data_IF_232685447697
#
_entry.id   IF_232685447697
#
_cell.length_a   1.000
_cell.length_b   1.000
_cell.length_c   1.000
_cell.angle_alpha   90.00
_cell.angle_beta   90.00
_cell.angle_gamma   90.00
#
_symmetry.space_group_name_H-M   'P 1'
#
loop_
_entity.id
_entity.type
_entity.pdbx_description
1 polymer ?
#
# COMPACT_ATOMS: atom_id res chain seq x y z
N UNK A 1 64.15 -24.61 -4.00
CA UNK A 1 63.76 -23.18 -4.47
C UNK A 1 62.46 -22.72 -4.97
N UNK A 2 61.71 -22.66 -4.28
CA UNK A 2 60.53 -21.61 -3.74
C UNK A 2 59.42 -21.09 -5.33
N UNK A 3 58.49 -20.71 -4.77
CA UNK A 3 57.02 -20.56 -5.54
C UNK A 3 56.51 -20.99 -6.72
N UNK A 4 55.23 -20.51 -6.67
CA UNK A 4 54.29 -20.38 -5.72
C UNK A 4 52.96 -20.66 -6.57
N UNK A 5 52.09 -20.94 -5.59
CA UNK A 5 50.52 -20.93 -5.96
C UNK A 5 49.72 -19.52 -7.09
N UNK A 6 48.79 -20.45 -7.73
CA UNK A 6 47.33 -19.63 -7.66
C UNK A 6 46.53 -20.14 -8.86
N UNK A 7 45.71 -20.33 -7.72
CA UNK A 7 44.25 -21.14 -8.42
C UNK A 7 43.06 -20.62 -9.54
N UNK A 8 42.58 -21.02 -10.57
CA UNK A 8 41.48 -20.21 -11.07
C UNK A 8 39.94 -19.72 -10.44
N UNK A 9 40.18 -18.59 -10.46
CA UNK A 9 39.25 -17.63 -9.90
C UNK A 9 37.81 -17.78 -9.87
N UNK A 10 37.42 -18.72 -9.33
CA UNK A 10 35.60 -18.79 -8.94
C UNK A 10 34.61 -18.43 -8.65
N UNK A 11 33.65 -17.82 -9.68
CA UNK A 11 33.18 -16.99 -9.24
C UNK A 11 31.99 -17.74 -8.05
N UNK A 12 32.12 -16.96 -6.82
CA UNK A 12 31.13 -17.00 -5.78
C UNK A 12 29.78 -16.84 -5.91
N UNK A 13 28.95 -17.38 -6.73
CA UNK A 13 27.59 -17.47 -6.55
C UNK A 13 27.36 -17.40 -5.28
N UNK A 14 26.55 -16.03 -4.67
CA UNK A 14 25.86 -15.47 -3.47
C UNK A 14 24.77 -16.17 -4.13
N UNK A 15 24.50 -17.07 -2.88
CA UNK A 15 22.81 -17.92 -2.78
C UNK A 15 22.47 -16.55 -2.07
N UNK A 16 21.58 -15.87 -2.63
CA UNK A 16 20.20 -15.46 -2.12
C UNK A 16 19.41 -16.23 -1.55
N UNK A 17 19.10 -16.48 -0.20
CA UNK A 17 17.98 -16.62 0.46
C UNK A 17 17.05 -15.84 0.26
N UNK A 18 15.74 -16.25 -0.26
CA UNK A 18 14.49 -15.53 -0.19
C UNK A 18 14.17 -16.29 1.57
N UNK A 19 14.26 -14.34 1.77
CA UNK A 19 13.62 -14.56 3.17
C UNK A 19 11.83 -14.59 2.72
N UNK A 20 10.57 -15.30 3.25
CA UNK A 20 9.63 -14.97 3.48
C UNK A 20 8.83 -13.63 3.66
N UNK A 21 9.82 -12.40 3.81
CA UNK A 21 9.54 -10.99 4.33
C UNK A 21 9.98 -10.37 2.96
N UNK A 22 9.14 -9.34 2.30
CA UNK A 22 9.65 -8.57 1.37
C UNK A 22 11.46 -8.40 1.09
N UNK A 23 11.72 -8.76 -0.13
CA UNK A 23 13.17 -8.11 -0.66
C UNK A 23 13.44 -6.94 0.14
N UNK A 24 14.84 -6.96 0.05
CA UNK A 24 15.58 -5.66 0.12
C UNK A 24 16.98 -6.76 0.68
N UNK A 25 18.24 -6.20 0.59
CA UNK A 25 18.91 -5.13 -0.37
C UNK A 25 19.62 -5.29 -0.68
N UNK A 26 20.68 -4.43 -1.67
CA UNK A 26 22.14 -4.53 -2.16
C UNK A 26 22.43 -2.65 -1.71
N UNK A 27 22.65 -1.55 -1.30
CA UNK A 27 22.48 -0.76 -0.98
C UNK A 27 22.26 -0.45 0.19
N UNK A 28 23.27 0.33 0.66
CA UNK A 28 23.35 0.40 2.86
C UNK A 28 22.27 1.49 2.71
N UNK A 29 21.35 1.95 2.30
CA UNK A 29 20.07 2.68 2.51
C UNK A 29 18.88 2.09 3.02
N UNK A 30 18.03 2.72 3.89
CA UNK A 30 16.94 1.97 4.91
C UNK A 30 15.80 2.04 3.97
N UNK A 31 15.64 1.30 3.18
CA UNK A 31 14.69 1.36 2.35
C UNK A 31 12.95 0.66 2.79
N UNK A 32 12.16 2.03 3.18
CA UNK A 32 11.08 1.34 3.94
C UNK A 32 10.35 0.79 2.90
N UNK A 33 9.74 -0.28 3.26
CA UNK A 33 8.93 -1.64 1.93
C UNK A 33 7.57 -0.84 2.60
N UNK A 34 7.04 -0.42 1.56
CA UNK A 34 5.98 0.12 1.92
C UNK A 34 4.46 -0.83 0.80
N UNK A 35 3.43 -1.38 1.42
CA UNK A 35 2.64 -2.48 1.27
C UNK A 35 0.87 -1.31 0.82
N UNK A 36 1.07 0.17 0.81
CA UNK A 36 -0.17 0.86 -0.07
C UNK A 36 0.75 2.24 -0.69
N UNK A 37 0.02 2.60 -1.12
CA UNK A 37 0.34 3.75 -2.10
C UNK A 37 -1.32 5.03 -2.14
N UNK A 38 -0.70 5.45 -1.38
CA UNK A 38 -1.49 7.17 -1.33
C UNK A 38 -1.11 8.36 -2.64
N UNK A 39 -2.06 8.51 -3.45
CA UNK A 39 -1.91 9.24 -4.48
C UNK A 39 -2.22 11.06 -4.55
N UNK A 40 -3.08 11.15 -4.05
CA UNK A 40 -3.36 12.66 -3.51
C UNK A 40 -3.55 12.84 -2.40
N UNK A 41 -3.00 14.20 -1.70
CA UNK A 41 -3.18 14.24 -0.51
C UNK A 41 -4.82 14.65 0.06
N UNK A 42 -5.96 14.83 -0.72
CA UNK A 42 -7.31 14.74 -0.90
C UNK A 42 -7.87 13.43 -0.51
N UNK A 43 -7.04 12.50 -1.06
CA UNK A 43 -7.72 10.93 -0.54
C UNK A 43 -8.27 10.50 0.81
N UNK A 44 -8.76 10.23 1.17
CA UNK A 44 -9.37 9.26 1.98
C UNK A 44 -9.16 7.86 2.33
N UNK A 45 -8.78 6.88 1.13
CA UNK A 45 -8.20 6.13 1.27
C UNK A 45 -7.06 5.88 0.14
N UNK A 46 -6.12 4.83 0.96
CA UNK A 46 -5.00 4.45 -0.07
C UNK A 46 -5.43 2.96 -0.76
N UNK A 47 -4.03 2.40 -1.57
CA UNK A 47 -4.52 1.21 -2.49
C UNK A 47 -3.13 0.17 -1.71
N UNK A 48 -3.93 -0.93 -1.30
CA UNK A 48 -2.68 -1.91 -1.23
C UNK A 48 -1.95 -2.03 -1.78
N UNK A 49 -0.73 -2.80 -1.93
CA UNK A 49 -0.05 -3.19 -3.19
C UNK A 49 0.31 -4.78 -2.96
N UNK A 50 0.08 -5.28 -1.50
CA UNK A 50 0.06 -6.66 -1.21
C UNK A 50 -0.69 -6.79 -0.31
N UNK A 51 -1.21 -8.30 0.37
CA UNK A 51 -1.92 -8.27 1.25
C UNK A 51 -1.59 -8.06 2.70
N UNK A 52 -2.88 -6.95 3.39
CA UNK A 52 -2.48 -7.01 4.81
C UNK A 52 -3.48 -7.40 5.95
N UNK A 53 -2.90 -8.22 6.49
CA UNK A 53 -3.53 -8.45 7.61
C UNK A 53 -4.25 -7.88 9.44
N UNK A 54 -5.25 -8.12 9.45
CA UNK A 54 -5.81 -7.42 11.05
C UNK A 54 -4.23 -7.85 11.86
N UNK A 55 -4.48 -6.83 12.51
CA UNK A 55 -2.85 -5.81 13.59
C UNK A 55 -1.72 -5.82 12.85
N UNK A 56 -1.77 -6.07 11.50
CA UNK A 56 -0.35 -5.60 10.62
C UNK A 56 -0.66 -4.11 10.87
N UNK A 57 0.88 -2.83 10.73
CA UNK A 57 1.56 -1.58 10.17
C UNK A 57 1.14 -1.64 8.95
N UNK A 58 0.05 -0.63 7.83
CA UNK A 58 -0.10 -0.46 6.65
C UNK A 58 1.25 1.14 6.57
N UNK A 59 1.90 0.61 5.97
CA UNK A 59 3.09 1.64 5.20
C UNK A 59 3.13 1.67 4.10
N UNK A 60 2.24 3.49 3.87
CA UNK A 60 1.93 3.92 2.74
C UNK A 60 2.77 4.80 2.56
N UNK A 61 3.11 4.65 0.97
CA UNK A 61 4.20 5.39 0.29
C UNK A 61 2.84 6.93 0.15
N UNK A 62 2.96 8.02 0.46
CA UNK A 62 3.02 8.94 0.03
C UNK A 62 2.41 9.56 1.13
N UNK A 63 1.49 8.97 2.28
CA UNK A 63 0.98 9.53 4.06
C UNK A 63 1.84 8.48 5.32
N UNK A 64 1.38 8.89 6.08
CA UNK A 64 1.32 8.09 7.38
C UNK A 64 1.02 6.53 7.66
N UNK A 65 2.08 6.18 8.32
CA UNK A 65 1.74 4.57 8.79
C UNK A 65 0.01 4.16 9.40
N UNK A 66 -1.00 3.54 9.13
CA UNK A 66 -1.85 3.38 10.15
C UNK A 66 -2.10 2.27 10.60
N UNK A 67 -2.82 1.38 11.44
CA UNK A 67 -3.07 -0.23 11.91
C UNK A 67 -4.30 -0.51 10.67
N UNK A 68 -4.01 -1.68 10.77
CA UNK A 68 -4.99 -2.78 10.05
C UNK A 68 -6.06 -3.11 10.67
N UNK A 69 -6.67 -2.73 10.60
CA UNK A 69 -8.10 -3.37 11.61
C UNK A 69 -8.80 -4.64 11.37
N UNK A 70 -8.80 -5.30 9.71
CA UNK A 70 -9.12 -6.62 9.33
C UNK A 70 -8.11 -7.11 8.04
N UNK A 71 -8.76 -8.14 7.56
CA UNK A 71 -7.29 -8.73 6.54
C UNK A 71 -7.86 -8.45 5.30
N UNK A 72 -7.13 -7.54 4.22
CA UNK A 72 -7.35 -6.74 3.23
C UNK A 72 -6.43 -7.45 2.26
N UNK A 73 -6.84 -8.01 1.26
CA UNK A 73 -6.60 -8.46 0.01
C UNK A 73 -5.70 -7.44 -0.81
N UNK A 74 -4.61 -7.92 -1.42
CA UNK A 74 -4.03 -6.68 -2.39
C UNK A 74 -4.79 -5.99 -3.22
N UNK A 75 -4.56 -4.75 -3.33
CA UNK A 75 -4.84 -3.88 -4.87
C UNK A 75 -6.38 -3.51 -4.70
N UNK A 76 -7.09 -3.62 -3.19
CA UNK A 76 -8.23 -3.09 -2.64
C UNK A 76 -7.62 -1.70 -1.48
N UNK A 77 -8.91 -1.08 -1.35
CA UNK A 77 -8.77 -0.28 -0.95
C UNK A 77 -8.62 -0.19 0.81
N UNK A 78 -8.02 0.78 1.70
CA UNK A 78 -7.63 1.12 2.99
C UNK A 78 -8.17 2.00 3.39
N UNK A 79 -9.35 2.35 4.75
CA UNK A 79 -9.81 3.92 4.79
C UNK A 79 -8.42 4.31 5.60
N UNK A 80 -8.00 5.22 5.65
CA UNK A 80 -7.00 6.11 6.21
C UNK A 80 -7.53 7.31 7.46
N UNK A 81 -8.77 7.22 7.37
CA UNK A 81 -9.38 7.70 8.65
C UNK A 81 -11.01 7.18 8.75
N UNK A 82 -11.15 7.56 10.17
CA UNK A 82 -12.88 7.01 9.98
C UNK A 82 -13.88 7.98 8.89
N UNK A 83 -14.26 7.02 8.22
CA UNK A 83 -15.37 7.37 7.19
C UNK A 83 -16.91 7.76 7.39
N UNK A 84 -17.45 8.16 7.74
CA UNK A 84 -18.61 8.31 8.30
C UNK A 84 -20.00 7.63 7.09
N UNK A 85 -20.62 6.57 7.54
CA UNK A 85 -22.19 6.41 6.38
C UNK A 85 -22.81 7.55 5.94
N UNK A 86 -21.95 7.65 4.43
CA UNK A 86 -23.01 8.81 3.37
C UNK A 86 -21.73 9.99 3.17
N UNK A 87 -20.21 9.77 3.63
CA UNK A 87 -19.00 10.82 3.82
C UNK A 87 -18.76 10.22 2.02
N UNK A 88 -18.05 10.95 1.47
CA UNK A 88 -17.65 11.14 0.01
C UNK A 88 -16.24 9.75 0.44
N UNK A 89 -16.30 9.39 -0.86
CA UNK A 89 -14.68 8.81 -0.93
C UNK A 89 -14.23 9.36 -1.80
N UNK A 90 -12.71 9.73 -1.64
CA UNK A 90 -11.86 10.60 -2.61
C UNK A 90 -10.79 9.46 -2.48
N UNK A 91 -10.61 9.16 -3.86
CA UNK A 91 -9.57 8.73 -4.56
C UNK A 91 -8.76 9.13 -6.07
N UNK A 92 -7.70 9.57 -6.18
CA UNK A 92 -6.86 10.29 -7.39
C UNK A 92 -7.28 11.40 -6.95
N UNK A 93 -7.58 12.41 -5.85
CA UNK A 93 -7.69 13.48 -5.53
C UNK A 93 -9.89 13.93 -6.45
N UNK A 94 -10.39 12.85 -6.53
CA UNK A 94 -11.59 13.22 -7.13
C UNK A 94 -12.68 11.58 -5.93
N UNK A 95 -13.67 12.35 -5.94
CA UNK A 95 -14.85 11.14 -5.23
C UNK A 95 -15.37 10.24 -6.28
N UNK A 96 -14.94 9.21 -5.93
CA UNK A 96 -15.46 7.87 -6.47
C UNK A 96 -16.98 7.45 -5.75
N UNK A 97 -17.39 7.90 -5.04
CA UNK A 97 -18.51 7.16 -4.02
C UNK A 97 -18.55 7.32 -3.09
N UNK A 98 -19.68 7.31 -2.11
CA UNK A 98 -20.05 7.59 -0.73
C UNK A 98 -20.05 6.28 -0.03
N UNK A 99 -20.22 5.97 1.41
CA UNK A 99 -19.87 4.67 2.16
C UNK A 99 -21.55 4.75 2.34
N UNK A 100 -21.91 3.40 2.62
CA UNK A 100 -23.11 2.73 2.86
C UNK A 100 -22.82 2.33 4.02
N UNK A 101 -22.23 2.26 4.85
CA UNK A 101 -22.12 1.44 6.36
C UNK A 101 -20.95 3.11 6.92
N UNK A 102 -20.97 2.86 7.80
CA UNK A 102 -19.27 3.61 8.76
C UNK A 102 -18.71 2.94 7.99
N UNK A 103 -17.00 3.22 8.37
CA UNK A 103 -15.79 2.72 7.90
C UNK A 103 -15.08 3.65 8.92
N UNK A 104 -14.33 2.50 9.81
CA UNK A 104 -13.35 3.06 10.71
C UNK A 104 -11.50 3.06 9.80
N UNK A 105 -10.74 3.77 10.59
CA UNK A 105 -9.75 3.94 10.15
C UNK A 105 -9.07 2.40 9.88
N UNK A 106 -8.36 2.06 8.56
CA UNK A 106 -7.38 0.89 8.73
C UNK A 106 -8.49 -0.40 8.15
N UNK A 107 -9.58 0.02 8.27
CA UNK A 107 -10.92 -0.72 7.44
C UNK A 107 -10.48 -1.20 5.91
N UNK A 108 -11.04 -2.25 5.61
CA UNK A 108 -10.79 -2.51 4.25
C UNK A 108 -12.23 -1.91 3.60
N UNK A 109 -12.12 -0.76 2.14
CA UNK A 109 -12.83 0.13 1.37
C UNK A 109 -13.17 -1.14 0.05
N UNK A 110 -14.25 -1.53 -0.19
CA UNK A 110 -14.88 -2.66 -0.73
C UNK A 110 -15.77 -2.73 -1.69
N UNK A 111 -16.42 -2.98 -2.42
CA UNK A 111 -18.02 -2.45 -3.42
C UNK A 111 -19.02 -2.78 -2.16
N UNK A 112 -19.02 -3.58 -1.12
CA UNK A 112 -19.96 -3.81 -0.34
C UNK A 112 -20.48 -2.45 0.83
N UNK A 113 -19.08 -1.80 0.97
CA UNK A 113 -19.54 -0.70 1.77
C UNK A 113 -19.08 0.64 1.21
N UNK A 114 -19.29 0.76 -0.25
CA UNK A 114 -19.78 1.85 -0.74
C UNK A 114 -20.42 1.79 -1.98
N UNK A 115 -21.01 3.06 -2.60
CA UNK A 115 -21.66 2.47 -4.10
C UNK A 115 -21.67 4.07 -4.34
N UNK A 116 -21.29 3.58 -5.95
CA UNK A 116 -20.76 4.96 -7.11
C UNK A 116 -22.09 5.86 -6.91
N UNK A 117 -21.32 7.36 -7.12
CA UNK A 117 -22.63 8.51 -7.13
C UNK A 117 -21.93 9.31 -8.43
N UNK A 118 -23.54 9.72 -9.15
CA UNK A 118 -23.19 10.27 -10.16
C UNK A 118 -22.43 11.29 -10.13
N UNK A 119 -21.40 11.32 -11.28
CA UNK A 119 -20.29 13.03 -11.34
C UNK A 119 -21.11 14.26 -11.76
N UNK A 120 -20.96 14.73 -11.52
CA UNK A 120 -21.23 16.54 -11.65
C UNK A 120 -20.57 17.41 -12.91
N UNK A 121 -20.91 16.55 -13.91
CA UNK A 121 -19.93 17.32 -15.32
C UNK A 121 -20.48 18.48 -15.63
N UNK A 122 -21.57 19.03 -15.59
CA UNK A 122 -22.43 20.44 -15.51
C UNK A 122 -20.92 21.57 -14.24
N UNK A 123 -20.65 21.17 -13.09
CA UNK A 123 -20.15 21.56 -12.41
C UNK A 123 -18.62 21.85 -12.69
N UNK A 124 -18.10 21.02 -13.84
CA UNK A 124 -16.89 20.80 -13.43
C UNK A 124 -16.36 21.53 -14.95
N UNK A 125 -16.78 21.73 -15.93
CA UNK A 125 -16.51 22.08 -17.03
C UNK A 125 -17.21 23.63 -17.50
N UNK A 126 -17.40 24.18 -16.57
CA UNK A 126 -17.53 26.10 -16.63
C UNK A 126 -16.52 26.65 -16.01
#
# INVERSE_FOLDING_TARGET
MQRDAQSPRGTRRHKVRADRRGFVQACGRRCVVTNAILLDSRDNVATCTSPAQAGDTIKILGGDEIPCVEDIPAWHKVALKKIARGEKIFKYGEIIGEASSDIDCGAWVSHENIFSVPRDYDAELL
#
